data_IF_943249561317
#
_entry.id   IF_943249561317
#
_cell.length_a   1.000
_cell.length_b   1.000
_cell.length_c   1.000
_cell.angle_alpha   90.00
_cell.angle_beta   90.00
_cell.angle_gamma   90.00
#
_symmetry.space_group_name_H-M   'P 1'
#
loop_
_entity.id
_entity.type
_entity.pdbx_description
1 polymer ?
#
# COMPACT_ATOMS: atom_id res chain seq x y z
N UNK A 1 28.23 17.18 6.89
CA UNK A 1 27.72 16.21 7.56
C UNK A 1 26.47 16.41 8.60
N UNK A 2 25.86 16.65 8.27
CA UNK A 2 24.04 16.46 9.18
C UNK A 2 23.10 15.76 8.51
N UNK A 3 23.27 14.55 7.99
CA UNK A 3 21.93 13.66 7.89
C UNK A 3 21.10 13.48 8.99
N UNK A 4 19.87 14.55 9.01
CA UNK A 4 19.10 14.88 9.74
C UNK A 4 18.76 13.64 9.75
N UNK A 5 18.31 12.80 11.09
CA UNK A 5 18.09 11.16 10.89
C UNK A 5 16.43 10.98 10.42
N UNK A 6 15.57 12.11 11.08
CA UNK A 6 14.43 12.62 9.69
C UNK A 6 14.16 12.22 8.61
N UNK A 7 15.55 12.97 7.61
CA UNK A 7 15.45 12.52 5.90
C UNK A 7 15.44 11.09 5.72
N UNK A 8 16.39 10.62 6.87
CA UNK A 8 16.14 9.12 6.01
C UNK A 8 14.91 8.42 6.83
N UNK A 9 14.27 9.13 8.05
CA UNK A 9 13.34 8.40 7.95
C UNK A 9 12.22 8.39 6.84
N UNK A 10 12.37 10.25 6.27
CA UNK A 10 10.78 10.30 5.35
C UNK A 10 11.21 9.50 4.05
N UNK A 11 12.57 9.39 4.03
CA UNK A 11 12.81 8.67 2.46
C UNK A 11 12.41 7.36 2.38
N UNK A 12 12.67 6.65 3.71
CA UNK A 12 12.57 5.54 4.11
C UNK A 12 11.17 4.99 3.92
N UNK A 13 10.44 6.20 4.20
CA UNK A 13 8.43 6.14 4.45
C UNK A 13 7.89 6.09 3.55
N UNK A 14 8.53 7.14 2.80
CA UNK A 14 8.33 7.40 0.85
C UNK A 14 8.53 6.12 0.43
N UNK A 15 9.32 5.42 0.34
CA UNK A 15 9.89 4.04 -0.43
C UNK A 15 8.89 3.34 -0.29
N UNK A 16 8.32 2.64 0.95
CA UNK A 16 7.48 2.09 1.58
C UNK A 16 6.36 2.20 1.33
N UNK A 17 5.45 3.62 1.03
CA UNK A 17 4.35 3.65 0.54
C UNK A 17 4.27 3.63 -0.60
N UNK A 18 5.69 3.77 -1.33
CA UNK A 18 5.41 3.78 -3.21
C UNK A 18 5.35 2.30 -3.33
N UNK A 19 5.59 1.12 -2.68
CA UNK A 19 5.94 0.09 -2.71
C UNK A 19 4.56 -0.89 -2.61
N UNK A 20 4.18 0.10 -1.32
CA UNK A 20 2.34 -0.27 -1.06
C UNK A 20 1.77 0.32 -2.11
N UNK A 21 1.84 1.55 -2.85
CA UNK A 21 0.77 1.91 -3.99
C UNK A 21 0.83 1.22 -5.40
N UNK A 22 2.24 0.29 -5.73
CA UNK A 22 2.42 -0.46 -6.64
C UNK A 22 1.59 -1.41 -6.42
N UNK A 23 1.05 -2.33 -5.26
CA UNK A 23 0.10 -3.08 -5.32
C UNK A 23 -1.22 -2.89 -5.05
N UNK A 24 -1.84 -2.25 -6.18
CA UNK A 24 -2.95 -2.17 -6.59
C UNK A 24 -4.09 -3.47 -6.16
N UNK A 25 -3.51 -4.63 -6.69
CA UNK A 25 -4.31 -6.01 -6.89
C UNK A 25 -3.57 -6.89 -6.08
N UNK A 26 -4.73 -7.48 -4.52
CA UNK A 26 -4.14 -8.77 -4.14
C UNK A 26 -4.49 -10.06 -5.14
N UNK A 27 -3.95 -11.18 -5.28
CA UNK A 27 -4.11 -12.45 -5.46
C UNK A 27 -4.31 -13.39 -4.53
N UNK A 28 -5.24 -13.65 -4.06
CA UNK A 28 -5.44 -14.55 -3.00
C UNK A 28 -5.13 -16.23 -3.36
N UNK A 29 -5.07 -17.01 -2.73
CA UNK A 29 -4.86 -18.24 -2.70
C UNK A 29 -6.24 -19.04 -3.48
N UNK A 30 -6.44 -19.86 -4.53
CA UNK A 30 -7.23 -20.07 -5.27
C UNK A 30 -7.53 -21.46 -4.53
N UNK A 31 -8.94 -21.00 -4.91
CA UNK A 31 -10.36 -22.16 -4.03
C UNK A 31 -10.16 -23.11 -5.24
N UNK A 32 -10.51 -24.28 -4.99
CA UNK A 32 -10.84 -25.86 -5.94
C UNK A 32 -12.42 -25.63 -5.47
N UNK A 33 -13.55 -25.48 -5.85
CA UNK A 33 -14.81 -26.05 -5.76
C UNK A 33 -14.84 -27.80 -6.08
N UNK A 34 -15.79 -28.72 -5.89
CA UNK A 34 -16.46 -30.10 -6.06
C UNK A 34 -16.72 -30.16 -7.06
N UNK A 35 -16.82 -29.20 -8.20
CA UNK A 35 -17.45 -29.30 -9.32
C UNK A 35 -16.18 -29.14 -10.61
N UNK A 36 -15.01 -29.38 -10.13
CA UNK A 36 -13.38 -29.12 -10.86
C UNK A 36 -13.55 -27.50 -11.23
N UNK A 37 -14.29 -26.35 -10.45
CA UNK A 37 -14.30 -24.74 -11.10
C UNK A 37 -13.33 -24.45 -9.70
N UNK A 38 -12.18 -23.51 -10.53
CA UNK A 38 -10.47 -23.15 -9.73
C UNK A 38 -11.72 -21.10 -9.31
N UNK A 39 -12.09 -20.84 -8.42
CA UNK A 39 -11.97 -19.23 -7.88
C UNK A 39 -10.87 -18.58 -7.62
N UNK A 40 -10.20 -17.92 -8.05
CA UNK A 40 -8.96 -16.58 -7.98
C UNK A 40 -9.88 -15.70 -7.02
N UNK A 41 -9.60 -15.28 -5.98
CA UNK A 41 -9.76 -14.27 -5.32
C UNK A 41 -9.31 -12.95 -5.62
N UNK A 42 -9.52 -11.67 -6.26
CA UNK A 42 -8.80 -10.82 -6.17
C UNK A 42 -9.56 -9.80 -5.70
N UNK A 43 -8.74 -8.96 -4.61
CA UNK A 43 -9.31 -7.65 -4.39
C UNK A 43 -8.53 -6.35 -4.65
N UNK A 44 -8.85 -5.54 -5.14
CA UNK A 44 -8.09 -3.84 -5.40
C UNK A 44 -7.90 -3.68 -3.87
N UNK A 45 -6.69 -3.25 -3.44
CA UNK A 45 -6.56 -2.04 -3.15
C UNK A 45 -6.18 -0.99 -3.09
N UNK A 46 -6.70 0.29 -2.29
CA UNK A 46 -6.85 1.64 -2.75
C UNK A 46 -6.06 2.56 -1.05
N UNK A 47 -4.72 2.97 -1.28
CA UNK A 47 -4.43 3.93 -0.14
C UNK A 47 -4.52 5.46 -0.41
N UNK A 48 -5.41 5.77 0.22
CA UNK A 48 -5.84 7.28 0.32
C UNK A 48 -4.68 7.86 1.85
N UNK A 49 -4.34 9.00 1.36
CA UNK A 49 -3.52 9.67 2.37
C UNK A 49 -4.30 10.97 2.63
N UNK A 50 -4.71 11.30 3.50
CA UNK A 50 -5.27 13.08 3.53
C UNK A 50 -4.36 13.25 4.53
N UNK A 51 -4.15 14.43 4.33
CA UNK A 51 -3.24 15.58 5.42
C UNK A 51 -4.08 16.43 5.42
N UNK A 52 -4.97 16.63 6.89
CA UNK A 52 -5.36 18.00 6.90
C UNK A 52 -4.85 18.56 7.93
N UNK A 53 -4.73 19.97 7.28
CA UNK A 53 -3.96 21.11 8.22
C UNK A 53 -5.20 22.26 8.24
N UNK A 54 -5.13 22.61 9.20
CA UNK A 54 -5.91 23.70 9.31
C UNK A 54 -5.17 25.04 9.64
N UNK A 55 -4.70 26.00 8.70
CA UNK A 55 -4.02 27.65 9.13
C UNK A 55 -5.18 28.15 10.15
N UNK A 56 -4.96 28.49 11.01
CA UNK A 56 -5.60 29.62 11.48
C UNK A 56 -4.14 30.37 11.90
N UNK A 57 -4.55 31.90 10.93
CA UNK A 57 -3.90 33.01 11.05
C UNK A 57 -4.18 33.67 12.24
#
# INVERSE_FOLDING_TARGET
MNEIPLKQIIDASLENLKKIVSVDTVIGTPITLPNDTTVVPVSKVSVGFTSAGADYG
#
